data_IF_415913594424
#
_entry.id   IF_415913594424
#
_cell.length_a   1.000
_cell.length_b   1.000
_cell.length_c   1.000
_cell.angle_alpha   90.00
_cell.angle_beta   90.00
_cell.angle_gamma   90.00
#
_symmetry.space_group_name_H-M   'P 1'
#
loop_
_entity.id
_entity.type
_entity.pdbx_description
1 polymer ?
#
# COMPACT_ATOMS: atom_id res chain seq x y z
N UNK A 1 -8.04 2.57 -4.06
CA UNK A 1 -8.75 3.73 -3.66
C UNK A 1 -10.00 3.33 -3.22
N UNK A 2 -10.17 4.10 -2.29
CA UNK A 2 -11.27 3.91 -0.94
C UNK A 2 -13.05 4.85 -1.93
N UNK A 3 -13.51 3.99 -1.19
CA UNK A 3 -14.65 3.93 -1.94
C UNK A 3 -15.90 3.58 -0.47
N UNK A 4 -17.21 3.91 -0.04
CA UNK A 4 -18.25 3.80 0.44
C UNK A 4 -18.94 2.54 0.00
N UNK A 5 -20.20 2.25 0.66
CA UNK A 5 -20.79 1.24 -0.33
C UNK A 5 -21.82 1.17 -0.93
N UNK A 6 -21.73 3.07 -1.33
CA UNK A 6 -22.34 3.69 -2.59
C UNK A 6 -21.57 3.95 -3.78
N UNK A 7 -20.08 3.60 -3.58
CA UNK A 7 -19.52 4.09 -4.68
C UNK A 7 -18.64 5.09 -4.78
N UNK A 8 -18.96 5.51 -3.89
CA UNK A 8 -18.86 7.18 -3.59
C UNK A 8 -17.25 7.37 -2.86
N UNK A 9 -15.89 8.26 -3.24
CA UNK A 9 -15.04 8.64 -3.03
C UNK A 9 -14.70 8.86 -1.52
N UNK A 10 -13.86 8.58 -1.49
CA UNK A 10 -13.92 8.79 0.53
C UNK A 10 -12.68 9.62 1.07
N UNK A 11 -12.39 11.07 0.34
CA UNK A 11 -11.43 12.36 1.14
C UNK A 11 -11.29 12.11 2.49
N UNK A 12 -9.65 12.02 2.81
CA UNK A 12 -9.35 11.90 4.26
C UNK A 12 -9.30 11.11 5.35
N UNK A 13 -9.42 10.11 4.75
CA UNK A 13 -9.80 8.52 5.65
C UNK A 13 -7.99 8.13 5.59
N UNK A 14 -7.92 7.66 6.61
CA UNK A 14 -6.22 7.04 7.00
C UNK A 14 -6.86 5.89 6.91
N UNK A 15 -5.15 5.76 6.28
CA UNK A 15 -5.17 4.63 5.34
C UNK A 15 -4.16 4.21 6.19
N UNK A 16 -3.50 2.94 6.86
CA UNK A 16 -2.05 2.59 7.31
C UNK A 16 -1.58 1.67 6.51
N UNK A 17 -0.28 1.92 5.91
CA UNK A 17 0.42 0.59 5.21
C UNK A 17 1.39 0.06 5.49
N UNK A 18 1.79 -1.80 5.48
CA UNK A 18 2.73 -2.39 5.47
C UNK A 18 3.15 -3.37 5.10
N UNK A 19 4.14 -3.92 4.90
CA UNK A 19 5.10 -4.66 3.71
C UNK A 19 5.59 -5.83 4.73
N UNK A 20 5.01 -6.87 3.87
CA UNK A 20 5.92 -8.49 4.51
C UNK A 20 6.62 -9.34 3.55
N UNK A 21 7.50 -10.08 3.49
CA UNK A 21 8.08 -9.53 4.85
C UNK A 21 9.10 -8.52 4.82
N UNK A 22 10.35 -8.52 6.14
CA UNK A 22 11.13 -7.51 5.91
C UNK A 22 12.05 -7.46 4.73
N UNK A 23 12.62 -6.47 4.36
CA UNK A 23 13.56 -6.29 3.37
C UNK A 23 13.43 -5.26 2.52
N UNK A 24 11.51 -4.58 2.27
CA UNK A 24 11.21 -3.62 1.25
C UNK A 24 10.96 -2.35 2.62
N UNK A 25 11.27 -1.60 2.21
CA UNK A 25 10.94 0.21 2.83
C UNK A 25 9.84 0.84 2.00
N UNK A 26 8.70 1.07 2.95
CA UNK A 26 7.41 1.76 2.03
C UNK A 26 8.30 3.60 2.94
N UNK A 27 7.94 4.40 1.36
CA UNK A 27 8.22 5.80 1.60
C UNK A 27 7.18 6.25 2.75
N UNK A 28 6.45 5.78 3.03
CA UNK A 28 5.58 6.20 4.21
C UNK A 28 4.94 4.76 4.82
N UNK A 29 5.55 5.12 6.13
CA UNK A 29 5.14 3.92 7.05
C UNK A 29 4.24 4.51 8.13
N UNK A 30 3.82 5.63 8.30
CA UNK A 30 2.59 5.94 9.03
C UNK A 30 1.34 6.14 8.39
N UNK A 31 0.36 6.89 9.22
CA UNK A 31 -0.98 7.15 8.91
C UNK A 31 -0.98 7.79 7.19
N UNK A 32 -1.32 7.68 6.21
CA UNK A 32 -1.59 8.29 4.57
C UNK A 32 -3.13 8.79 4.94
N UNK A 33 -3.38 9.69 4.42
CA UNK A 33 -5.03 10.21 4.08
C UNK A 33 -5.18 10.20 2.67
N UNK A 34 -5.92 9.38 2.53
CA UNK A 34 -6.55 9.79 0.88
C UNK A 34 -6.97 11.07 0.33
N UNK A 35 -6.71 10.94 -0.70
CA UNK A 35 -6.71 13.07 -1.29
C UNK A 35 -8.07 12.57 -1.56
N UNK A 36 -8.85 13.74 -2.18
CA UNK A 36 -9.98 13.91 -2.93
C UNK A 36 -10.58 13.06 -3.77
N UNK A 37 -10.02 12.59 -4.49
CA UNK A 37 -10.31 11.36 -5.22
C UNK A 37 -10.35 9.79 -4.55
N UNK A 38 -10.06 9.96 -3.34
CA UNK A 38 -10.16 8.64 -2.27
C UNK A 38 -9.01 7.75 -2.63
N UNK A 39 -7.86 8.74 -3.35
CA UNK A 39 -6.48 7.84 -3.29
C UNK A 39 -5.33 8.17 -2.90
N UNK A 40 -4.80 6.62 -1.70
CA UNK A 40 -3.71 7.16 -1.48
C UNK A 40 -2.47 6.51 -1.87
N UNK A 41 -1.29 7.17 -2.11
CA UNK A 41 -0.23 6.39 -2.46
C UNK A 41 0.99 6.24 -1.73
N UNK A 42 1.45 5.29 -1.98
CA UNK A 42 2.77 4.43 -1.44
C UNK A 42 4.26 4.30 -2.13
N UNK A 43 5.43 4.27 -2.43
CA UNK A 43 6.17 3.93 -2.90
C UNK A 43 7.09 2.77 -2.29
N UNK A 44 6.97 1.52 -3.22
CA UNK A 44 7.69 0.53 -2.49
C UNK A 44 9.13 0.12 -2.79
N UNK A 45 10.14 0.60 -1.95
CA UNK A 45 11.51 0.47 -2.77
C UNK A 45 12.05 -1.11 -1.87
N UNK A 46 12.68 -2.11 -2.46
CA UNK A 46 13.83 -2.80 -1.84
C UNK A 46 15.02 -3.24 -3.37
N UNK A 47 15.67 -3.61 -2.42
CA UNK A 47 16.80 -4.08 -3.29
C UNK A 47 17.30 -5.62 -3.12
N UNK A 48 16.06 -6.43 -2.44
CA UNK A 48 16.49 -7.84 -2.77
C UNK A 48 15.18 -8.53 -3.57
N UNK A 49 15.80 -9.56 -4.54
CA UNK A 49 14.69 -9.88 -5.36
C UNK A 49 13.71 -10.95 -3.82
N UNK A 50 12.89 -10.27 -4.02
CA UNK A 50 11.62 -11.28 -3.18
C UNK A 50 9.95 -11.06 -3.69
N UNK A 51 9.01 -11.45 -2.91
CA UNK A 51 7.27 -11.49 -3.55
C UNK A 51 7.27 -10.63 -1.88
N UNK A 52 7.13 -9.46 -1.86
CA UNK A 52 6.24 -8.32 -0.85
C UNK A 52 4.94 -8.56 -1.29
N UNK A 53 4.15 -8.48 -0.13
CA UNK A 53 2.93 -8.33 0.42
C UNK A 53 2.74 -6.81 1.05
N UNK A 54 2.09 -5.69 0.03
CA UNK A 54 1.84 -4.67 0.74
C UNK A 54 0.52 -4.49 1.28
N UNK A 55 -0.20 -4.22 2.71
CA UNK A 55 -1.18 -4.20 3.27
C UNK A 55 -1.32 -3.08 3.64
N UNK A 56 -2.81 -2.26 2.87
CA UNK A 56 -3.43 -1.28 2.90
C UNK A 56 -4.57 -1.49 4.00
N UNK A 57 -4.55 -0.84 4.92
CA UNK A 57 -5.65 -0.84 6.40
C UNK A 57 -6.51 0.74 6.24
N UNK A 58 -7.95 0.61 6.57
CA UNK A 58 -8.51 2.02 6.22
C UNK A 58 -9.44 1.59 7.46
N UNK A 59 -9.48 2.92 8.57
CA UNK A 59 -10.20 2.99 9.55
C UNK A 59 -9.95 2.46 10.67
N UNK A 60 -9.89 2.84 11.91
CA UNK A 60 -9.64 2.32 13.29
C UNK A 60 -10.89 1.28 14.11
N UNK A 61 -12.09 1.31 13.84
CA UNK A 61 -12.96 0.53 14.63
C UNK A 61 -13.32 -0.55 13.39
N UNK A 62 -13.39 -0.25 12.28
CA UNK A 62 -14.15 -1.14 11.14
C UNK A 62 -12.98 -1.46 9.82
N UNK A 63 -11.71 -2.11 10.20
CA UNK A 63 -10.66 -1.88 9.65
C UNK A 63 -10.94 -2.47 8.23
N UNK A 64 -10.75 -1.64 6.91
CA UNK A 64 -10.92 -2.24 5.91
C UNK A 64 -9.51 -2.51 4.79
N UNK A 65 -9.52 -4.14 4.97
CA UNK A 65 -7.76 -3.93 4.05
C UNK A 65 -7.99 -4.46 2.90
N UNK A 66 -6.78 -4.50 2.26
CA UNK A 66 -6.43 -4.75 1.06
C UNK A 66 -5.26 -5.11 1.24
N UNK A 67 -5.38 -6.21 -0.40
CA UNK A 67 -3.62 -6.19 -0.08
C UNK A 67 -3.07 -6.39 -1.67
N UNK A 68 -1.95 -6.06 -2.07
CA UNK A 68 -1.73 -6.01 -3.34
C UNK A 68 0.09 -6.67 -3.39
N UNK A 69 0.46 -7.72 -3.97
CA UNK A 69 1.69 -8.41 -4.29
C UNK A 69 2.15 -8.33 -5.43
N UNK A 70 3.61 -7.39 -5.16
CA UNK A 70 4.72 -7.29 -5.69
C UNK A 70 5.96 -8.37 -5.85
N UNK A 71 6.33 -8.71 -6.66
CA UNK A 71 7.04 -9.71 -7.13
C UNK A 71 8.28 -8.75 -7.67
N UNK A 72 9.68 -8.22 -6.98
CA UNK A 72 10.61 -7.98 -7.00
C UNK A 72 11.84 -8.82 -7.40
N UNK A 73 12.42 -8.93 -9.32
CA UNK A 73 12.77 -9.91 -9.86
C UNK A 73 14.35 -9.44 -9.94
N UNK A 74 15.16 -9.74 -9.95
CA UNK A 74 16.53 -9.41 -10.27
C UNK A 74 16.24 -8.91 -11.63
N UNK A 75 16.64 -7.32 -11.90
CA UNK A 75 16.49 -7.22 -13.24
C UNK A 75 17.71 -8.01 -14.14
N UNK A 76 16.98 -8.75 -15.38
CA UNK A 76 18.01 -9.75 -16.31
C UNK A 76 18.84 -8.67 -16.91
N UNK A 77 19.74 -7.68 -16.44
CA UNK A 77 20.48 -6.66 -17.10
C UNK A 77 21.80 -7.50 -16.89
N UNK A 78 22.28 -8.83 -16.92
CA UNK A 78 23.73 -9.56 -16.97
C UNK A 78 23.90 -10.21 -18.18
N UNK A 79 24.10 -9.23 -19.38
CA UNK A 79 24.70 -9.12 -20.67
C UNK A 79 24.99 -8.50 -21.31
#
# INVERSE_FOLDING_TARGET
TARNARGELMPGQIITFSVTPEGATLSNTGEILTDQSGQAKVTLTSDKVNVYTVTAIMGKDVPVQSQVTVAVKADAKTA
#
